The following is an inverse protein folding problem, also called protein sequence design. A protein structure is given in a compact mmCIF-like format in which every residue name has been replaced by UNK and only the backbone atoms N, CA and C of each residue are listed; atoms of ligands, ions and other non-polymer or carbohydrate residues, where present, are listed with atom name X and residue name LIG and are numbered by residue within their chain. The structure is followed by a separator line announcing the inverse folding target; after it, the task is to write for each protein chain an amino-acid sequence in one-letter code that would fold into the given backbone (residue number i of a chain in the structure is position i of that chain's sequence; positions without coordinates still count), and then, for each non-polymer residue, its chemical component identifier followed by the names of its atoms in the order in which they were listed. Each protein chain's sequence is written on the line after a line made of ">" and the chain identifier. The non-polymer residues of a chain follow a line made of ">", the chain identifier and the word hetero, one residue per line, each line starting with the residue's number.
data_IF_031662061223
#
_entry.id   IF_031662061223
#
_cell.length_a   1.000
_cell.length_b   1.000
_cell.length_c   1.000
_cell.angle_alpha   90.00
_cell.angle_beta   90.00
_cell.angle_gamma   90.00
#
_symmetry.space_group_name_H-M   'P 1'
#
loop_
_entity.id
_entity.type
_entity.pdbx_description
1 polymer ?
#
# COMPACT_ATOMS: atom_id res chain seq x y z
N UNK A 1 -10.00 21.87 15.96
CA UNK A 1 -9.83 20.95 14.56
C UNK A 1 -8.73 20.24 15.19
N UNK A 2 -9.15 19.08 15.55
CA UNK A 2 -7.96 18.11 16.24
C UNK A 2 -7.08 17.65 15.44
N UNK A 3 -5.62 17.99 15.39
CA UNK A 3 -4.79 17.43 14.54
C UNK A 3 -4.88 15.69 14.15
N UNK A 4 -5.09 15.33 13.66
CA UNK A 4 -4.86 13.74 13.56
C UNK A 4 -3.74 13.13 13.83
N UNK A 5 -3.25 12.88 14.39
CA UNK A 5 -1.98 12.40 14.98
C UNK A 5 -1.91 10.82 14.07
N UNK A 6 -1.09 11.33 12.69
CA UNK A 6 -0.74 10.23 11.81
C UNK A 6 -0.48 9.07 12.35
N UNK A 7 -1.07 7.92 12.55
CA UNK A 7 -0.63 6.79 13.13
C UNK A 7 0.69 6.07 12.76
N UNK A 8 1.79 5.89 13.94
CA UNK A 8 3.07 5.76 12.96
C UNK A 8 2.91 4.52 12.02
N UNK A 9 2.20 3.28 12.36
CA UNK A 9 1.70 2.20 11.36
C UNK A 9 1.38 2.91 9.98
N UNK A 10 0.63 3.86 9.73
CA UNK A 10 0.36 4.58 8.78
C UNK A 10 1.89 5.41 7.62
N UNK A 11 2.85 5.98 8.58
CA UNK A 11 3.65 7.16 8.18
C UNK A 11 4.53 6.21 7.88
N UNK A 12 4.80 4.38 8.60
CA UNK A 12 5.80 3.93 8.11
C UNK A 12 5.44 2.95 6.91
N UNK A 13 4.24 2.58 6.03
CA UNK A 13 3.52 2.32 5.05
C UNK A 13 3.95 3.19 3.92
N UNK A 14 3.94 4.58 4.34
CA UNK A 14 3.79 5.92 3.48
C UNK A 14 5.42 5.33 2.88
N UNK A 15 6.22 5.79 4.04
CA UNK A 15 7.81 5.94 4.02
C UNK A 15 8.42 4.16 3.01
N UNK A 16 7.83 3.24 3.36
CA UNK A 16 8.14 1.91 2.73
C UNK A 16 7.49 1.91 1.26
N UNK A 17 6.07 2.66 0.54
CA UNK A 17 5.67 2.88 -0.24
C UNK A 17 7.17 3.99 -1.55
N UNK A 18 7.22 4.94 -0.62
CA UNK A 18 8.87 5.99 -1.16
C UNK A 18 9.87 5.06 -1.24
N UNK A 19 9.88 3.95 -0.43
CA UNK A 19 11.75 3.28 -0.68
C UNK A 19 11.21 2.33 -1.92
N UNK A 20 9.91 1.55 -2.03
CA UNK A 20 9.98 0.80 -3.09
C UNK A 20 9.59 1.51 -4.70
N UNK A 21 9.13 2.67 -4.54
CA UNK A 21 9.21 3.57 -5.55
C UNK A 21 10.48 3.73 -6.28
N UNK A 22 11.43 4.54 -5.09
CA UNK A 22 12.87 4.90 -5.55
C UNK A 22 14.02 3.33 -5.95
N UNK A 23 13.50 2.16 -5.18
CA UNK A 23 14.78 1.44 -5.35
C UNK A 23 14.07 -0.35 -6.07
N UNK A 24 13.03 -0.35 -6.30
CA UNK A 24 12.07 -1.61 -5.88
C UNK A 24 11.91 -1.58 -4.99
N UNK A 25 11.04 -2.64 -4.91
CA UNK A 25 10.70 -3.98 -3.56
C UNK A 25 11.41 -4.67 -3.01
N UNK A 26 12.03 -5.09 -4.12
CA UNK A 26 13.13 -6.07 -4.11
C UNK A 26 14.47 -5.89 -2.95
N UNK A 27 14.58 -4.31 -3.34
CA UNK A 27 15.93 -3.64 -2.55
C UNK A 27 15.02 -2.71 -1.19
N UNK A 28 13.62 -3.11 -0.78
CA UNK A 28 13.08 -2.76 0.71
C UNK A 28 14.05 -3.51 1.64
N UNK A 29 14.51 -2.62 2.71
CA UNK A 29 14.96 -3.09 4.13
C UNK A 29 14.30 -2.71 5.13
N UNK A 30 13.85 -2.88 5.91
CA UNK A 30 13.47 -2.03 7.70
C UNK A 30 14.29 -0.76 7.92
N UNK A 31 15.56 -1.24 7.75
CA UNK A 31 16.37 -0.05 7.84
C UNK A 31 16.32 1.05 6.90
N UNK A 32 15.89 1.03 5.94
CA UNK A 32 15.63 2.16 4.82
C UNK A 32 14.31 2.43 4.77
N UNK A 33 13.74 1.80 5.28
CA UNK A 33 12.51 2.11 5.78
C UNK A 33 12.54 3.12 7.04
N UNK A 34 13.07 2.81 8.11
CA UNK A 34 13.39 3.34 9.26
C UNK A 34 13.88 4.55 9.50
N UNK A 35 15.05 4.76 8.22
CA UNK A 35 15.55 5.78 7.73
C UNK A 35 14.63 7.08 6.92
N UNK A 36 14.38 6.73 5.93
CA UNK A 36 12.90 7.20 5.78
C UNK A 36 11.67 8.13 6.20
N UNK A 37 11.19 6.73 7.26
CA UNK A 37 10.24 7.81 8.27
C UNK A 37 10.79 8.32 9.79
N UNK A 38 11.93 8.72 9.77
CA UNK A 38 12.61 8.78 10.74
C UNK A 38 13.04 8.06 12.34
N UNK A 39 12.35 6.98 12.38
CA UNK A 39 11.80 5.57 13.64
C UNK A 39 13.45 5.12 13.36
N UNK A 40 13.66 4.93 14.90
CA UNK A 40 14.51 3.96 15.40
C UNK A 40 14.17 2.45 14.71
N UNK A 41 15.39 1.77 14.79
CA UNK A 41 14.60 0.12 14.51
C UNK A 41 13.77 -0.34 15.05
N UNK A 42 14.31 -0.38 16.52
CA UNK A 42 13.07 -0.57 17.76
C UNK A 42 11.96 -0.10 17.59
N UNK A 43 11.59 0.90 17.21
CA UNK A 43 10.22 1.63 17.15
C UNK A 43 9.57 1.19 16.03
N UNK A 44 10.13 0.97 14.21
CA UNK A 44 9.80 0.30 13.92
C UNK A 44 9.40 -1.28 14.07
N UNK A 45 10.51 -2.08 14.03
CA UNK A 45 10.32 -3.38 14.79
C UNK A 45 8.24 -3.39 15.45
N UNK A 46 8.58 -2.51 16.56
CA UNK A 46 7.09 -2.67 17.19
C UNK A 46 6.21 -2.70 16.40
N UNK A 47 5.96 -2.20 14.95
CA UNK A 47 4.70 -2.33 14.08
C UNK A 47 4.89 -2.85 13.19
N UNK A 48 6.24 -3.20 12.93
CA UNK A 48 6.41 -4.35 11.95
C UNK A 48 7.86 -4.96 12.03
N UNK A 49 7.36 -6.79 12.89
CA UNK A 49 8.49 -7.47 13.05
C UNK A 49 9.43 -7.67 11.97
N UNK A 50 8.97 -8.01 10.98
CA UNK A 50 9.89 -8.66 9.45
C UNK A 50 9.64 -8.10 8.92
N UNK A 51 10.27 -7.84 7.14
CA UNK A 51 10.06 -7.13 6.46
C UNK A 51 8.59 -8.21 5.62
N UNK A 52 8.44 -9.25 5.75
CA UNK A 52 7.16 -9.81 5.44
C UNK A 52 6.04 -8.70 5.75
N UNK A 53 5.93 -9.13 6.83
CA UNK A 53 4.92 -8.51 8.03
C UNK A 53 4.52 -6.79 7.04
N UNK A 54 5.84 -6.13 6.93
CA UNK A 54 5.82 -4.74 6.55
C UNK A 54 5.12 -5.01 4.72
N UNK A 55 5.37 -5.97 3.83
CA UNK A 55 5.07 -6.20 2.67
C UNK A 55 3.58 -6.44 2.91
N UNK A 56 3.08 -7.10 3.80
CA UNK A 56 1.32 -7.71 3.84
C UNK A 56 0.98 -6.48 4.52
N UNK A 57 1.40 -5.69 5.02
CA UNK A 57 1.06 -4.11 5.74
C UNK A 57 0.55 -3.22 4.47
N UNK A 58 1.66 -3.18 3.75
CA UNK A 58 1.50 -2.41 2.20
C UNK A 58 0.57 -3.28 1.06
N UNK A 59 -0.29 -4.15 1.21
CA UNK A 59 -0.49 -5.12 0.64
C UNK A 59 -2.23 -4.84 0.79
N UNK A 60 -2.54 -4.78 2.13
CA UNK A 60 -3.73 -5.18 2.56
C UNK A 60 -4.12 -3.34 2.80
N UNK A 61 -3.17 -2.60 3.39
CA UNK A 61 -3.58 -1.00 2.85
C UNK A 61 -4.15 -0.75 0.95
N UNK A 62 -3.24 -1.51 0.26
CA UNK A 62 -3.38 -0.75 -1.36
C UNK A 62 -4.76 -2.03 -1.11
N UNK A 63 -5.26 -2.88 -1.06
CA UNK A 63 -6.57 -3.43 -1.06
C UNK A 63 -7.76 -2.64 -0.39
N UNK A 64 -7.51 -2.12 0.50
CA UNK A 64 -8.52 -1.18 1.20
C UNK A 64 -8.64 -0.31 0.61
N UNK A 65 -7.60 0.93 -0.06
CA UNK A 65 -7.57 2.25 -0.85
C UNK A 65 -8.45 1.40 -1.83
N UNK A 66 -7.69 0.43 -2.98
CA UNK A 66 -8.59 -0.44 -3.93
C UNK A 66 -10.71 -0.37 -3.53
N UNK A 67 -10.84 -0.96 -2.50
CA UNK A 67 -12.15 -1.42 -1.92
C UNK A 67 -12.91 -0.28 -1.71
N UNK A 68 -11.97 0.62 -1.44
CA UNK A 68 -12.91 2.03 -0.62
C UNK A 68 -13.42 2.69 -2.31
N UNK A 69 -11.84 3.03 -3.18
CA UNK A 69 -12.58 3.67 -4.41
C UNK A 69 -13.69 2.92 -5.24
N UNK A 70 -14.02 1.54 -5.35
CA UNK A 70 -15.26 0.98 -6.02
C UNK A 70 -15.81 1.23 -5.00
N UNK A 71 -15.93 1.59 -3.91
CA UNK A 71 -17.49 1.38 -3.24
C UNK A 71 -17.71 2.98 -3.37
N UNK A 72 -16.96 4.12 -3.63
CA UNK A 72 -16.94 5.08 -3.84
C UNK A 72 -17.88 5.36 -5.20
N UNK A 73 -17.08 4.80 -6.39
CA UNK A 73 -17.41 4.71 -7.55
C UNK A 73 -19.13 4.00 -7.99
N UNK A 74 -19.34 2.44 -7.25
CA UNK A 74 -20.71 2.04 -7.20
C UNK A 74 -21.45 2.87 -6.75
N UNK A 75 -21.41 3.72 -6.01
CA UNK A 75 -22.43 4.67 -5.04
C UNK A 75 -22.71 5.94 -5.96
N UNK A 76 -21.70 6.73 -6.75
CA UNK A 76 -21.61 7.60 -7.53
C UNK A 76 -22.67 7.16 -8.81
N UNK A 77 -22.63 5.59 -9.19
CA UNK A 77 -23.21 5.16 -10.15
C UNK A 77 -24.49 4.45 -9.81
N UNK A 78 -25.12 4.67 -8.56
CA UNK A 78 -26.23 4.25 -8.27
C UNK A 78 -27.38 4.13 -9.25
N UNK A 79 -28.30 3.10 -9.23
CA UNK A 79 -29.33 3.18 -10.06
C UNK A 79 -28.79 3.02 -11.90
N UNK A 80 -27.20 2.98 -11.99
CA UNK A 80 -27.28 2.57 -13.69
C UNK A 80 -26.93 1.28 -13.49
N UNK A 81 -27.65 0.90 -14.87
CA UNK A 81 -27.04 -0.79 -15.23
C UNK A 81 -25.53 -1.12 -15.10
N UNK A 82 -25.28 -2.12 -14.46
CA UNK A 82 -23.95 -2.78 -14.42
C UNK A 82 -23.06 -1.60 -13.53
N UNK A 83 -23.84 -0.89 -12.30
CA UNK A 83 -22.79 0.19 -11.74
C UNK A 83 -21.55 -0.74 -11.15
N UNK A 84 -21.79 -1.95 -10.73
CA UNK A 84 -20.90 -2.81 -10.06
C UNK A 84 -19.63 -3.03 -10.96
N UNK A 85 -19.90 -3.40 -12.14
CA UNK A 85 -18.81 -3.74 -13.14
C UNK A 85 -18.18 -2.22 -13.49
N UNK A 86 -19.00 -1.69 -13.38
CA UNK A 86 -18.00 -0.02 -14.12
C UNK A 86 -17.37 0.83 -13.54
N UNK A 87 -17.80 0.47 -11.83
CA UNK A 87 -17.22 0.80 -10.73
C UNK A 87 -15.42 0.13 -10.98
N UNK A 88 -15.57 -1.57 -11.15
CA UNK A 88 -14.55 -2.24 -11.41
C UNK A 88 -13.31 -1.96 -12.24
N UNK A 89 -14.16 -1.09 -13.51
CA UNK A 89 -12.98 -0.81 -14.63
C UNK A 89 -12.55 0.64 -14.17
N UNK A 90 -13.33 1.31 -13.99
CA UNK A 90 -13.09 2.51 -13.69
C UNK A 90 -11.80 2.94 -12.11
N UNK A 91 -11.78 1.94 -10.98
CA UNK A 91 -11.30 1.91 -9.97
C UNK A 91 -9.65 1.69 -10.36
N UNK A 92 -9.51 0.52 -11.80
CA UNK A 92 -8.52 0.05 -12.41
C UNK A 92 -8.04 1.18 -13.67
N UNK A 93 -8.73 2.22 -13.92
CA UNK A 93 -8.52 3.10 -14.94
C UNK A 93 -7.67 4.33 -14.19
N UNK A 94 -8.11 4.43 -13.16
CA UNK A 94 -7.75 5.34 -12.37
C UNK A 94 -6.08 5.11 -11.82
N UNK A 95 -5.59 3.90 -11.64
CA UNK A 95 -4.28 3.69 -11.12
C UNK A 95 -3.03 4.45 -12.12
N UNK A 96 -3.13 5.58 -11.95
CA UNK A 96 -1.90 6.42 -12.77
C UNK A 96 -1.51 6.72 -11.93
N UNK A 97 -1.30 6.11 -9.81
CA UNK A 97 -0.49 6.57 -9.13
C UNK A 97 -0.20 5.50 -8.08
N UNK A 98 -0.14 4.49 -8.81
CA UNK A 98 0.85 3.69 -8.12
C UNK A 98 1.96 2.93 -9.29
N UNK A 99 3.45 3.51 -8.87
CA UNK A 99 4.31 2.85 -10.01
C UNK A 99 4.18 1.20 -10.30
N UNK A 100 3.56 1.26 -11.36
CA UNK A 100 2.86 -0.40 -11.86
C UNK A 100 4.17 -1.35 -11.71
N UNK A 101 5.65 -0.86 -11.45
CA UNK A 101 7.02 -1.84 -10.48
C UNK A 101 6.24 -1.48 -9.10
N UNK A 102 6.13 -1.40 -8.31
CA UNK A 102 5.16 -1.40 -7.07
C UNK A 102 4.43 -2.50 -6.72
N UNK A 103 3.06 -2.30 -8.00
CA UNK A 103 2.32 -3.49 -8.10
C UNK A 103 2.84 -4.79 -8.06
N UNK A 104 3.64 -4.57 -9.11
CA UNK A 104 4.06 -5.82 -9.74
C UNK A 104 5.29 -6.77 -8.91
N UNK A 105 5.92 -5.54 -8.11
CA UNK A 105 7.39 -6.08 -7.05
C UNK A 105 6.45 -6.44 -6.04
N UNK A 106 5.34 -5.96 -5.56
CA UNK A 106 4.64 -6.70 -4.22
C UNK A 106 3.74 -8.14 -4.54
N UNK A 107 3.56 -8.43 -5.67
CA UNK A 107 3.38 -9.65 -6.50
C UNK A 107 4.27 -10.33 -6.79
N UNK A 108 5.23 -10.16 -7.43
CA UNK A 108 6.54 -11.16 -7.22
C UNK A 108 7.03 -11.37 -6.29
N UNK A 109 7.09 -10.06 -4.82
CA UNK A 109 7.93 -11.06 -3.77
C UNK A 109 6.81 -12.08 -2.68
N UNK A 110 5.55 -11.61 -3.16
CA UNK A 110 4.39 -12.72 -2.73
C UNK A 110 4.55 -14.14 -3.36
N UNK A 111 4.87 -13.98 -4.43
CA UNK A 111 5.49 -15.20 -5.66
C UNK A 111 6.55 -16.23 -5.18
N UNK A 112 7.76 -15.47 -4.26
CA UNK A 112 8.71 -16.23 -3.60
C UNK A 112 8.39 -16.57 -2.44
N UNK A 113 8.20 -17.82 -2.59
CA UNK A 113 8.23 -19.05 -1.78
C UNK A 113 9.54 -19.14 -1.04
N UNK A 114 10.47 -18.47 -0.08
CA UNK A 114 11.85 -19.73 0.18
C UNK A 114 11.57 -20.37 0.42
N UNK A 115 12.49 -21.82 0.47
CA UNK A 115 12.23 -22.97 0.59
C UNK A 115 13.37 -23.16 1.76
#
# INVERSE_FOLDING_TARGET
>A
MSESKANPRDNILDAAQRVAGKEGAGNLTLDKVACECGMSKGGLLYNFPNKDALLAGMLDRLLEQHKSMMDSEEKSLAGEPNACLKAMLGANACHEVADPGVYLSLLAASAHKPE
#
